data_IF_715370907166
#
_entry.id   IF_715370907166
#
_cell.length_a   1.000
_cell.length_b   1.000
_cell.length_c   1.000
_cell.angle_alpha   90.00
_cell.angle_beta   90.00
_cell.angle_gamma   90.00
#
_symmetry.space_group_name_H-M   'P 1'
#
loop_
_entity.id
_entity.type
_entity.pdbx_description
1 polymer ?
#
# COMPACT_ATOMS: atom_id res chain seq x y z
N UNK A 1 22.08 -14.15 -5.83
CA UNK A 1 21.48 -12.83 -6.60
C UNK A 1 20.73 -12.08 -4.99
N UNK A 2 21.40 -11.08 -3.98
CA UNK A 2 20.36 -10.53 -3.20
C UNK A 2 19.45 -9.71 -3.74
N UNK A 3 18.51 -10.44 -4.26
CA UNK A 3 16.68 -9.19 -4.68
C UNK A 3 16.98 -8.31 -3.34
N UNK A 4 17.58 -7.15 -3.76
CA UNK A 4 17.14 -6.10 -3.32
C UNK A 4 15.56 -5.52 -2.96
N UNK A 5 15.47 -6.22 -1.50
CA UNK A 5 14.33 -6.44 -1.19
C UNK A 5 13.56 -4.67 -0.61
N UNK A 6 12.91 -4.86 -1.56
CA UNK A 6 12.21 -3.53 -1.60
C UNK A 6 12.03 -3.05 0.01
N UNK A 7 11.73 -2.26 0.54
CA UNK A 7 12.15 -2.01 1.60
C UNK A 7 10.16 -2.18 1.67
N UNK A 8 9.11 -1.77 0.89
CA UNK A 8 7.95 -1.56 1.19
C UNK A 8 7.13 -2.60 0.63
N UNK A 9 8.06 -4.25 0.10
CA UNK A 9 7.35 -4.99 -0.61
C UNK A 9 6.42 -5.90 0.71
N UNK A 10 6.69 -5.97 2.09
CA UNK A 10 5.82 -6.60 2.96
C UNK A 10 4.94 -5.83 2.57
N UNK A 11 4.45 -4.40 3.00
CA UNK A 11 3.43 -3.80 3.36
C UNK A 11 2.59 -4.36 1.77
N UNK A 12 3.55 -4.31 1.04
CA UNK A 12 2.40 -4.29 -0.09
C UNK A 12 2.03 -5.59 -0.48
N UNK A 13 2.40 -6.85 -0.58
CA UNK A 13 2.26 -8.12 -0.23
C UNK A 13 0.88 -8.15 1.12
N UNK A 14 1.06 -7.36 2.27
CA UNK A 14 -0.33 -7.55 2.73
C UNK A 14 -1.19 -6.72 2.52
N UNK A 15 -1.31 -5.56 1.50
CA UNK A 15 -2.37 -4.95 0.82
C UNK A 15 -2.65 -5.98 -0.29
N UNK A 16 -1.93 -6.96 -0.73
CA UNK A 16 -3.20 -8.23 -1.71
C UNK A 16 -2.83 -9.30 -0.88
N UNK A 17 -2.66 -9.59 0.05
CA UNK A 17 -3.27 -10.41 0.82
C UNK A 17 -4.80 -10.31 1.76
N UNK A 18 -4.71 -9.00 1.87
CA UNK A 18 -5.97 -7.97 2.51
C UNK A 18 -7.17 -7.88 1.46
N UNK A 19 -6.87 -7.33 0.38
CA UNK A 19 -7.86 -7.37 -0.93
C UNK A 19 -7.99 -8.66 -0.86
N UNK A 20 -7.19 -9.59 -1.29
CA UNK A 20 -7.78 -11.08 -1.60
C UNK A 20 -8.72 -11.96 -0.29
N UNK A 21 -8.68 -11.38 0.46
CA UNK A 21 -9.53 -12.02 2.26
C UNK A 21 -10.74 -10.83 2.55
N UNK A 22 -10.87 -9.97 1.61
CA UNK A 22 -11.60 -9.14 1.89
C UNK A 22 -12.46 -8.97 0.71
N UNK A 23 -12.15 -9.69 -0.41
CA UNK A 23 -13.12 -9.10 -1.41
C UNK A 23 -12.69 -7.89 -2.52
N UNK A 24 -11.57 -7.75 -2.29
CA UNK A 24 -11.03 -6.46 -3.30
C UNK A 24 -11.19 -4.97 -2.45
N UNK A 25 -12.17 -4.61 -1.34
CA UNK A 25 -12.70 -4.05 -0.60
C UNK A 25 -11.82 -3.54 0.11
N UNK A 26 -11.13 -1.75 -0.76
CA UNK A 26 -10.14 -1.34 -0.62
C UNK A 26 -9.90 -0.68 1.26
N UNK A 27 -11.55 -0.36 1.83
CA UNK A 27 -11.49 0.40 2.71
C UNK A 27 -11.44 -0.19 3.72
N UNK A 28 -11.71 -1.93 4.14
CA UNK A 28 -11.32 -2.76 4.80
C UNK A 28 -9.67 -2.53 5.25
N UNK A 29 -9.38 -2.52 3.67
CA UNK A 29 -7.59 -2.53 3.88
C UNK A 29 -6.97 -1.36 4.05
N UNK A 30 -7.49 -0.07 4.24
CA UNK A 30 -7.31 1.17 4.78
C UNK A 30 -6.01 1.43 5.65
N UNK A 31 -5.89 0.43 6.61
CA UNK A 31 -4.99 0.34 7.65
C UNK A 31 -3.76 -0.04 6.97
N UNK A 32 -3.36 -1.13 6.28
CA UNK A 32 -2.78 -1.47 5.52
C UNK A 32 -1.89 -0.74 4.54
N UNK A 33 -2.58 -0.11 3.56
CA UNK A 33 -2.36 0.99 2.80
C UNK A 33 -1.60 2.31 3.15
N UNK A 34 -2.33 2.33 4.55
CA UNK A 34 -1.94 3.81 5.21
C UNK A 34 0.03 3.41 6.02
N UNK A 35 0.22 2.35 6.17
CA UNK A 35 1.41 1.56 6.69
C UNK A 35 2.17 1.37 5.77
N UNK A 36 1.49 1.32 4.58
CA UNK A 36 2.72 1.03 3.12
C UNK A 36 2.97 2.47 2.78
N UNK A 37 2.04 3.63 2.68
CA UNK A 37 2.37 5.17 2.82
C UNK A 37 3.63 5.47 3.81
N UNK A 38 3.51 4.95 4.70
CA UNK A 38 4.30 5.90 5.75
C UNK A 38 6.04 4.72 5.57
N UNK A 39 5.88 3.83 5.09
CA UNK A 39 7.15 3.27 4.61
C UNK A 39 7.88 4.20 3.32
N UNK A 40 6.81 4.29 2.39
CA UNK A 40 7.05 5.14 1.20
C UNK A 40 7.59 6.72 1.92
N UNK A 41 6.76 6.96 3.09
CA UNK A 41 7.65 8.35 3.24
C UNK A 41 8.86 7.97 3.94
N UNK A 42 9.16 6.94 4.95
CA UNK A 42 10.33 6.87 5.37
C UNK A 42 11.32 5.89 4.92
N UNK A 43 11.28 5.77 3.47
CA UNK A 43 12.16 5.14 2.30
C UNK A 43 12.30 5.96 1.29
N UNK A 44 12.07 7.61 1.48
CA UNK A 44 12.01 8.88 -0.13
C UNK A 44 11.48 8.18 -1.27
N UNK A 45 10.44 7.47 -1.22
CA UNK A 45 10.06 6.36 -2.40
C UNK A 45 11.15 5.81 -3.32
N UNK A 46 12.26 5.44 -2.47
CA UNK A 46 12.95 4.24 -2.91
C UNK A 46 12.78 2.99 -3.51
N UNK A 47 11.14 2.91 -2.94
CA UNK A 47 10.52 1.55 -3.15
C UNK A 47 9.83 1.75 -4.64
N UNK A 48 9.41 0.88 -5.41
CA UNK A 48 8.99 1.13 -6.74
C UNK A 48 7.47 0.69 -6.13
N UNK A 49 7.08 0.16 -5.59
CA UNK A 49 5.36 -0.49 -5.12
C UNK A 49 5.02 1.28 -4.60
N UNK A 50 5.64 1.76 -4.08
CA UNK A 50 4.84 3.28 -3.88
C UNK A 50 4.34 4.49 -4.97
N UNK A 51 5.05 4.70 -6.02
CA UNK A 51 3.93 4.60 -7.18
C UNK A 51 3.26 3.77 -7.45
N UNK A 52 2.96 2.87 -7.74
CA UNK A 52 1.80 2.38 -7.71
C UNK A 52 0.86 2.73 -6.77
N UNK A 53 1.07 2.42 -5.57
CA UNK A 53 0.14 2.68 -4.51
C UNK A 53 -0.32 4.08 -4.01
N UNK A 54 0.29 5.10 -4.55
CA UNK A 54 -0.11 6.61 -4.52
C UNK A 54 -1.50 6.71 -5.25
N UNK A 55 -2.25 6.19 -5.75
CA UNK A 55 -3.44 5.61 -6.48
C UNK A 55 -4.35 4.88 -5.73
N UNK A 56 -3.67 3.84 -4.85
CA UNK A 56 -4.76 2.96 -4.17
C UNK A 56 -5.10 4.01 -2.93
N UNK A 57 -3.62 5.07 -2.31
CA UNK A 57 -4.16 5.95 -1.08
C UNK A 57 -4.86 6.49 -1.66
N UNK A 58 -4.97 7.47 -2.67
CA UNK A 58 -5.65 8.64 -3.59
C UNK A 58 -7.14 7.73 -3.66
N UNK A 59 -7.55 6.47 -4.04
CA UNK A 59 -8.62 6.08 -3.49
C UNK A 59 -9.09 5.53 -1.76
N UNK A 60 -8.80 5.32 -1.31
CA UNK A 60 -9.59 5.04 0.14
C UNK A 60 -9.00 6.36 1.14
N UNK A 61 -8.64 7.52 0.55
CA UNK A 61 -8.74 8.74 1.51
C UNK A 61 -9.46 9.71 0.85
N UNK A 62 -10.64 9.36 -0.86
CA UNK A 62 -11.47 9.87 -1.56
C UNK A 62 -12.74 9.42 -1.32
N UNK A 63 -12.58 8.33 -0.70
CA UNK A 63 -14.10 7.27 -0.37
C UNK A 63 -14.60 8.22 0.73
N UNK A 64 -14.03 9.32 1.19
CA UNK A 64 -14.67 10.21 2.13
C UNK A 64 -15.81 10.92 1.20
N UNK A 65 -16.94 10.21 1.32
CA UNK A 65 -18.47 10.92 0.48
C UNK A 65 -18.36 12.08 1.94
N UNK A 66 -17.94 13.68 0.89
CA UNK A 66 -18.46 15.04 1.58
C UNK A 66 -20.19 14.63 1.81
#
# INVERSE_FOLDING_TARGET
MPKSKDPCNQHACDIQACLQRNHYVMESCRQVILNLQKCCDECENRSKHCAALSGLIAQVTRTEPK
#
